data_IF_502205495373
#
_entry.id   IF_502205495373
#
_cell.length_a   1.000
_cell.length_b   1.000
_cell.length_c   1.000
_cell.angle_alpha   90.00
_cell.angle_beta   90.00
_cell.angle_gamma   90.00
#
_symmetry.space_group_name_H-M   'P 1'
#
loop_
_entity.id
_entity.type
_entity.pdbx_description
1 polymer ?
#
# COMPACT_ATOMS: atom_id res chain seq x y z
N UNK A 1 28.76 12.94 20.58
CA UNK A 1 28.15 14.19 20.41
C UNK A 1 28.03 14.50 18.35
N UNK A 2 29.75 14.54 18.20
CA UNK A 2 29.74 14.66 16.71
C UNK A 2 29.26 13.99 15.86
N UNK A 3 29.23 12.27 16.28
CA UNK A 3 29.10 11.25 15.41
C UNK A 3 27.83 11.47 15.03
N UNK A 4 27.09 11.27 16.41
CA UNK A 4 25.36 11.70 16.45
C UNK A 4 24.88 12.08 15.56
N UNK A 5 24.95 13.96 15.86
CA UNK A 5 24.94 14.58 14.91
C UNK A 5 24.83 14.36 13.38
N UNK A 6 26.21 13.50 12.72
CA UNK A 6 26.65 13.44 11.67
C UNK A 6 25.47 12.25 11.08
N UNK A 7 25.33 10.94 11.49
CA UNK A 7 24.54 9.92 11.86
C UNK A 7 22.96 10.74 11.23
N UNK A 8 22.73 10.83 12.19
CA UNK A 8 21.28 11.77 12.39
C UNK A 8 21.11 12.96 11.08
N UNK A 9 21.99 13.67 10.80
CA UNK A 9 21.89 14.65 9.15
C UNK A 9 21.67 13.41 8.04
N UNK A 10 22.55 12.56 7.97
CA UNK A 10 22.66 11.42 7.36
C UNK A 10 21.27 10.62 6.64
N UNK A 11 20.67 10.04 7.92
CA UNK A 11 18.93 9.83 7.89
C UNK A 11 18.08 10.77 7.11
N UNK A 12 18.45 12.22 7.72
CA UNK A 12 17.19 13.18 7.17
C UNK A 12 17.76 13.14 6.04
N UNK A 13 18.58 13.09 5.46
CA UNK A 13 19.10 13.03 3.82
C UNK A 13 18.53 12.51 2.76
N UNK A 14 18.67 10.47 3.57
CA UNK A 14 18.48 9.70 3.13
C UNK A 14 16.98 9.67 2.95
N UNK A 15 16.39 9.93 3.96
CA UNK A 15 13.95 10.09 3.87
C UNK A 15 14.12 11.17 2.88
N UNK A 16 14.57 12.47 2.84
CA UNK A 16 14.04 13.49 2.29
C UNK A 16 14.16 13.19 0.92
N UNK A 17 15.44 12.29 0.55
CA UNK A 17 16.08 11.88 -1.16
C UNK A 17 14.57 10.49 -1.61
N UNK A 18 14.34 9.85 -0.44
CA UNK A 18 13.58 9.19 -0.65
C UNK A 18 12.12 9.78 -1.07
N UNK A 19 11.65 10.97 -0.15
CA UNK A 19 10.33 11.64 -0.45
C UNK A 19 10.18 12.08 -1.95
N UNK A 20 11.51 12.70 -2.36
CA UNK A 20 11.55 13.17 -3.79
C UNK A 20 11.30 12.18 -4.87
N UNK A 21 11.88 10.99 -4.65
CA UNK A 21 12.16 10.26 -5.38
C UNK A 21 10.46 9.64 -5.33
N UNK A 22 9.59 9.48 -4.80
CA UNK A 22 8.06 8.79 -4.53
C UNK A 22 7.60 9.98 -5.10
N UNK A 23 8.13 11.29 -4.65
CA UNK A 23 7.31 12.52 -5.60
C UNK A 23 7.19 12.28 -7.07
N UNK A 24 8.48 12.08 -7.54
CA UNK A 24 9.07 12.22 -8.96
C UNK A 24 8.32 11.32 -9.88
N UNK A 25 8.81 9.95 -8.82
CA UNK A 25 8.10 8.56 -9.45
C UNK A 25 6.41 8.57 -10.05
N UNK A 26 5.80 9.50 -8.98
CA UNK A 26 4.43 10.17 -9.40
C UNK A 26 3.24 8.38 -9.40
N UNK A 27 3.79 7.62 -8.81
CA UNK A 27 3.65 5.87 -9.06
C UNK A 27 2.02 6.39 -7.94
N UNK A 28 0.84 6.10 -8.06
CA UNK A 28 -0.17 5.70 -7.24
C UNK A 28 0.15 4.91 -6.64
N UNK A 29 0.74 4.80 -4.89
CA UNK A 29 0.70 3.38 -4.15
C UNK A 29 0.19 2.28 -4.93
N UNK A 30 0.64 1.62 -5.43
CA UNK A 30 0.22 0.15 -6.03
C UNK A 30 -0.35 -0.69 -4.93
N UNK A 31 -1.41 -0.19 -4.46
CA UNK A 31 -1.93 -0.81 -3.70
C UNK A 31 -3.06 -2.37 -3.83
N UNK A 32 -3.46 -2.94 -3.86
CA UNK A 32 -3.77 -4.67 -4.25
C UNK A 32 -3.61 -4.96 -5.47
N UNK A 33 -4.04 -3.76 -6.32
CA UNK A 33 -4.20 -3.92 -7.81
C UNK A 33 -2.99 -3.65 -8.74
N UNK A 34 -1.91 -2.11 -8.11
CA UNK A 34 -1.05 -1.57 -8.88
C UNK A 34 0.13 -1.95 -9.59
N UNK A 35 0.07 -3.15 -9.94
CA UNK A 35 1.21 -3.75 -10.89
C UNK A 35 0.41 -4.78 -11.87
N UNK A 36 -0.45 -4.50 -11.89
CA UNK A 36 -1.45 -5.74 -13.12
C UNK A 36 -1.67 -4.57 -14.51
N UNK A 37 -1.16 -3.65 -14.82
CA UNK A 37 -1.32 -2.75 -16.10
C UNK A 37 -0.11 -3.16 -16.39
N UNK A 38 0.97 -3.41 -15.95
CA UNK A 38 1.94 -3.81 -16.94
C UNK A 38 1.91 -5.44 -17.63
N UNK A 39 1.13 -6.25 -17.27
CA UNK A 39 0.79 -7.13 -17.76
C UNK A 39 -0.19 -7.73 -18.89
N UNK A 40 -0.50 -6.36 -19.64
CA UNK A 40 -1.66 -6.57 -20.90
C UNK A 40 -3.01 -7.20 -20.01
N UNK A 41 -3.49 -7.28 -18.89
CA UNK A 41 -4.60 -7.82 -17.89
C UNK A 41 -5.30 -6.21 -17.88
N UNK A 42 -5.82 -6.01 -18.93
CA UNK A 42 -7.45 -5.10 -18.64
C UNK A 42 -8.03 -5.83 -17.87
N UNK A 43 -8.81 -5.46 -16.68
CA UNK A 43 -10.00 -5.86 -16.26
C UNK A 43 -9.89 -7.24 -15.29
N UNK A 44 -8.99 -7.23 -13.98
CA UNK A 44 -8.84 -7.52 -12.84
C UNK A 44 -8.96 -6.59 -11.98
N UNK A 45 -9.25 -5.34 -12.02
CA UNK A 45 -9.50 -4.15 -11.20
C UNK A 45 -10.35 -2.52 -11.81
N UNK A 46 -10.97 -3.23 -12.65
CA UNK A 46 -12.32 -2.26 -12.83
C UNK A 46 -13.41 -3.39 -12.88
N UNK A 47 -13.46 -2.73 -11.03
CA UNK A 47 -14.91 -3.64 -10.25
C UNK A 47 -15.63 -2.54 -9.74
N UNK A 48 -16.64 -2.19 -10.05
CA UNK A 48 -17.56 -1.10 -9.94
C UNK A 48 -18.37 -1.94 -8.48
N UNK A 49 -17.78 -3.13 -7.98
CA UNK A 49 -17.80 -3.38 -6.91
C UNK A 49 -16.38 -3.73 -6.18
N UNK A 50 -16.32 -4.38 -4.89
CA UNK A 50 -14.66 -4.35 -4.25
C UNK A 50 -14.42 -5.80 -4.84
N UNK A 51 -13.38 -5.79 -5.10
CA UNK A 51 -12.84 -7.23 -5.88
C UNK A 51 -13.21 -8.59 -4.84
N UNK A 52 -13.45 -9.54 -5.49
CA UNK A 52 -13.20 -10.80 -4.90
C UNK A 52 -13.13 -11.35 -3.66
N UNK A 53 -11.61 -10.95 -4.03
CA UNK A 53 -11.02 -11.54 -2.50
C UNK A 53 -10.94 -10.53 -1.06
N UNK A 54 -11.52 -9.23 -1.81
CA UNK A 54 -12.17 -8.49 -0.57
C UNK A 54 -13.08 -8.65 0.01
N UNK A 55 -14.62 -9.37 -0.95
CA UNK A 55 -15.65 -9.66 -0.10
C UNK A 55 -15.24 -11.22 0.41
N UNK A 56 -14.47 -11.97 0.01
CA UNK A 56 -14.17 -12.78 1.04
C UNK A 56 -13.84 -12.37 2.28
N UNK A 57 -12.59 -11.89 2.60
CA UNK A 57 -12.48 -10.76 3.66
C UNK A 57 -13.96 -10.15 4.54
N UNK A 58 -14.23 -9.38 3.95
CA UNK A 58 -14.90 -9.03 4.47
C UNK A 58 -16.31 -9.74 4.86
N UNK A 59 -16.66 -10.65 4.29
CA UNK A 59 -17.45 -11.76 4.29
C UNK A 59 -17.33 -13.04 5.84
N UNK A 60 -15.83 -13.27 5.96
CA UNK A 60 -15.29 -13.84 6.78
C UNK A 60 -14.68 -12.67 8.19
N UNK A 61 -14.85 -11.25 8.10
CA UNK A 61 -14.63 -10.50 9.21
C UNK A 61 -16.40 -10.17 9.86
N UNK A 62 -17.18 -10.24 8.59
CA UNK A 62 -18.83 -10.56 9.32
C UNK A 62 -18.90 -11.74 10.21
N UNK A 63 -19.02 -13.07 9.55
CA UNK A 63 -18.81 -14.07 10.38
C UNK A 63 -18.21 -14.39 11.19
N UNK A 64 -17.18 -13.44 11.66
CA UNK A 64 -16.28 -13.37 13.12
C UNK A 64 -16.76 -12.51 13.67
N UNK A 65 -17.46 -11.52 13.79
CA UNK A 65 -18.46 -10.57 14.21
C UNK A 65 -19.52 -10.88 14.74
N UNK A 66 -20.70 -11.25 13.67
CA UNK A 66 -21.44 -12.36 14.47
C UNK A 66 -21.46 -13.23 15.08
N UNK A 67 -20.18 -14.42 15.19
CA UNK A 67 -20.09 -15.27 16.29
C UNK A 67 -19.42 -14.61 17.40
N UNK A 68 -18.99 -13.48 17.52
CA UNK A 68 -18.48 -12.54 18.27
C UNK A 68 -19.83 -12.27 19.67
N UNK A 69 -20.71 -12.43 19.39
CA UNK A 69 -22.05 -12.00 20.22
C UNK A 69 -23.11 -13.48 20.70
N UNK A 70 -22.18 -14.50 20.50
CA UNK A 70 -22.98 -15.66 21.34
C UNK A 70 -21.83 -15.87 22.30
#
# INVERSE_FOLDING_TARGET
MQTFIMVFALFVIVVLAMAIGYMVQRKTISGSCGGIGALGMEKACDCDNPCEKRKERMKKEEVWKENQIH
#
